data_IF_295131460621
#
_entry.id   IF_295131460621
#
_cell.length_a   1.000
_cell.length_b   1.000
_cell.length_c   1.000
_cell.angle_alpha   90.00
_cell.angle_beta   90.00
_cell.angle_gamma   90.00
#
_symmetry.space_group_name_H-M   'P 1'
#
loop_
_entity.id
_entity.type
_entity.pdbx_description
1 polymer ?
#
# COMPACT_ATOMS: atom_id res chain seq x y z
N UNK A 1 -58.25 39.87 27.08
CA UNK A 1 -57.79 40.81 26.13
C UNK A 1 -56.39 40.35 25.17
N UNK A 2 -56.67 39.43 23.94
CA UNK A 2 -55.80 38.38 23.80
C UNK A 2 -54.58 38.69 23.14
N UNK A 3 -53.30 38.45 23.46
CA UNK A 3 -51.73 38.71 22.74
C UNK A 3 -51.85 37.74 21.71
N UNK A 4 -51.21 38.42 20.73
CA UNK A 4 -51.15 38.09 19.15
C UNK A 4 -49.50 37.59 19.45
N UNK A 5 -49.48 36.22 19.36
CA UNK A 5 -48.03 35.39 18.57
C UNK A 5 -47.87 36.16 17.63
N UNK A 6 -46.51 36.70 16.70
CA UNK A 6 -46.14 36.61 15.38
C UNK A 6 -45.36 35.49 15.30
N UNK A 7 -45.07 34.56 14.61
CA UNK A 7 -44.43 33.82 13.51
C UNK A 7 -43.34 33.98 12.44
N UNK A 8 -42.34 34.39 12.31
CA UNK A 8 -41.56 34.75 11.43
C UNK A 8 -41.13 33.37 10.58
N UNK A 9 -41.26 33.60 9.08
CA UNK A 9 -41.08 32.20 8.59
C UNK A 9 -39.04 32.05 8.02
N UNK A 10 -38.46 31.30 8.60
CA UNK A 10 -36.91 31.01 8.11
C UNK A 10 -36.67 30.54 6.73
N UNK A 11 -36.25 31.37 5.83
CA UNK A 11 -35.74 30.97 4.85
C UNK A 11 -34.49 30.20 4.90
N UNK A 12 -34.79 29.13 3.59
CA UNK A 12 -33.44 27.90 3.99
C UNK A 12 -32.69 28.84 2.46
N UNK A 13 -31.54 28.87 2.71
CA UNK A 13 -30.48 29.25 1.38
C UNK A 13 -29.89 27.85 0.96
N UNK A 14 -29.90 27.84 -0.53
CA UNK A 14 -29.51 26.57 -1.31
C UNK A 14 -27.89 26.13 -0.82
N UNK A 15 -27.81 24.69 -1.31
CA UNK A 15 -26.40 23.87 -0.75
C UNK A 15 -25.88 24.15 -2.05
N UNK A 16 -24.82 24.62 -1.81
CA UNK A 16 -23.58 24.18 -3.11
C UNK A 16 -23.44 22.53 -3.60
N UNK A 17 -22.87 22.68 -4.96
CA UNK A 17 -22.60 21.81 -5.90
C UNK A 17 -21.39 20.60 -5.63
N UNK A 18 -22.22 19.39 -5.45
CA UNK A 18 -21.31 18.72 -4.94
C UNK A 18 -19.95 18.22 -6.22
N UNK A 19 -18.96 18.33 -5.80
CA UNK A 19 -17.54 17.65 -6.92
C UNK A 19 -17.71 16.79 -6.84
N UNK A 20 -17.63 15.71 -7.57
CA UNK A 20 -17.07 14.57 -7.89
C UNK A 20 -15.39 13.99 -7.65
N UNK A 21 -15.57 13.41 -6.67
CA UNK A 21 -14.07 12.46 -6.51
C UNK A 21 -13.95 11.60 -7.44
N UNK A 22 -12.50 12.05 -8.71
CA UNK A 22 -11.77 11.12 -9.37
C UNK A 22 -10.98 10.44 -8.46
N UNK A 23 -10.73 9.22 -8.69
CA UNK A 23 -9.53 8.34 -8.24
C UNK A 23 -8.15 9.04 -8.34
N UNK A 24 -7.58 9.85 -7.54
CA UNK A 24 -6.13 9.14 -7.61
C UNK A 24 -5.59 9.00 -6.20
N UNK A 25 -6.07 7.92 -5.77
CA UNK A 25 -4.98 7.37 -4.77
C UNK A 25 -3.51 7.74 -4.25
N UNK A 26 -2.99 9.05 -4.49
CA UNK A 26 -2.10 9.57 -4.16
C UNK A 26 -1.59 9.09 -2.53
N UNK A 27 -0.81 7.97 -2.09
CA UNK A 27 -0.69 7.69 -0.75
C UNK A 27 -0.50 9.09 -0.17
N UNK A 28 -1.23 9.84 0.43
CA UNK A 28 -1.07 11.00 1.56
C UNK A 28 0.20 10.78 2.28
N UNK A 29 1.10 12.00 2.05
CA UNK A 29 2.03 12.50 2.52
C UNK A 29 1.61 12.65 3.84
N UNK A 30 2.34 12.03 5.19
CA UNK A 30 2.04 12.41 6.70
C UNK A 30 1.38 13.42 6.71
N UNK A 31 0.43 13.53 7.42
CA UNK A 31 -0.10 14.90 8.22
C UNK A 31 0.92 15.77 8.64
N UNK A 32 0.96 17.12 8.96
CA UNK A 32 2.13 17.91 8.85
C UNK A 32 2.46 17.87 10.43
N UNK A 33 2.03 16.94 11.10
CA UNK A 33 2.52 16.28 12.67
C UNK A 33 4.06 16.48 12.25
N UNK A 34 5.01 16.95 13.39
CA UNK A 34 6.21 16.40 13.20
C UNK A 34 6.58 14.74 12.85
N UNK A 35 7.57 14.81 11.91
CA UNK A 35 7.43 13.92 11.44
C UNK A 35 8.14 13.26 12.42
N UNK A 36 7.44 11.21 13.19
CA UNK A 36 7.97 10.55 13.87
C UNK A 36 9.14 10.05 13.78
N UNK A 37 10.95 10.73 14.23
CA UNK A 37 11.95 10.27 13.90
C UNK A 37 12.25 8.77 14.85
N UNK A 38 12.78 7.37 14.33
CA UNK A 38 13.13 6.80 15.09
C UNK A 38 13.79 6.98 16.33
N UNK A 39 14.02 7.49 16.33
CA UNK A 39 15.43 7.89 17.51
C UNK A 39 14.54 8.67 18.46
N UNK A 40 13.71 9.54 17.96
CA UNK A 40 12.58 10.11 18.78
C UNK A 40 11.76 9.05 20.04
N UNK A 41 11.60 8.09 19.37
CA UNK A 41 10.83 6.88 20.08
C UNK A 41 10.93 6.34 21.42
N UNK A 42 10.24 5.70 22.21
CA UNK A 42 10.65 5.01 23.38
C UNK A 42 11.50 3.75 23.19
N UNK A 43 12.24 3.54 23.70
CA UNK A 43 13.32 2.28 23.40
C UNK A 43 12.52 1.00 23.18
N UNK A 44 11.22 0.89 24.30
CA UNK A 44 10.52 -0.59 23.50
C UNK A 44 9.86 -0.47 22.41
N UNK A 45 9.22 0.96 22.10
CA UNK A 45 8.82 1.13 20.38
C UNK A 45 10.14 0.77 19.56
N UNK A 46 10.78 1.60 19.60
CA UNK A 46 12.42 1.18 19.03
C UNK A 46 12.72 -0.51 18.18
N UNK A 47 12.76 -1.27 19.69
CA UNK A 47 12.80 -2.41 20.09
C UNK A 47 11.58 -3.15 19.17
N UNK A 48 10.86 -3.00 19.64
CA UNK A 48 9.70 -4.03 18.66
C UNK A 48 9.82 -3.72 17.38
N UNK A 49 9.81 -2.45 17.02
CA UNK A 49 9.76 -2.33 15.56
C UNK A 49 10.87 -3.23 14.74
N UNK A 50 12.20 -3.10 15.64
CA UNK A 50 13.26 -3.71 15.04
C UNK A 50 12.72 -5.55 14.72
N UNK A 51 12.49 -5.99 16.47
CA UNK A 51 12.16 -7.08 16.60
C UNK A 51 11.03 -7.51 14.91
N UNK A 52 9.83 -6.93 15.12
CA UNK A 52 8.69 -7.07 13.99
C UNK A 52 9.40 -7.13 12.70
N UNK A 53 9.80 -6.06 12.55
CA UNK A 53 10.66 -6.42 10.99
C UNK A 53 11.95 -7.39 10.66
N UNK A 54 12.40 -7.99 11.73
CA UNK A 54 13.15 -8.88 11.88
C UNK A 54 12.65 -10.25 11.40
N UNK A 55 11.28 -10.30 12.58
CA UNK A 55 9.79 -11.89 12.30
C UNK A 55 9.44 -12.29 10.89
N UNK A 56 9.26 -10.76 11.04
CA UNK A 56 8.27 -10.65 9.35
C UNK A 56 8.97 -10.61 8.21
N UNK A 57 10.70 -10.97 8.04
CA UNK A 57 11.80 -10.70 7.48
C UNK A 57 10.79 -10.05 6.34
N UNK A 58 10.71 -8.54 6.91
CA UNK A 58 11.01 -7.46 5.71
C UNK A 58 12.17 -7.42 5.43
N UNK A 59 12.08 -7.82 3.77
CA UNK A 59 13.49 -7.34 3.22
C UNK A 59 13.15 -6.66 2.69
N UNK A 60 13.75 -5.15 2.96
CA UNK A 60 13.76 -3.95 1.94
C UNK A 60 14.36 -4.34 0.66
N UNK A 61 15.51 -5.26 0.57
CA UNK A 61 16.52 -5.95 -0.64
C UNK A 61 15.48 -7.02 -1.15
N UNK A 62 14.39 -7.44 -1.08
CA UNK A 62 14.04 -8.52 -1.95
C UNK A 62 13.21 -7.88 -2.82
N UNK A 63 12.39 -7.33 -3.20
CA UNK A 63 12.09 -7.58 -4.51
C UNK A 63 12.97 -6.42 -5.32
N UNK A 64 13.59 -5.89 -5.42
CA UNK A 64 14.67 -5.11 -6.25
C UNK A 64 15.44 -5.55 -6.34
N UNK A 65 16.04 -6.12 -5.45
CA UNK A 65 17.45 -6.93 -6.01
C UNK A 65 17.24 -8.77 -6.90
N UNK A 66 15.67 -8.90 -6.80
CA UNK A 66 15.23 -9.69 -7.35
C UNK A 66 15.54 -9.58 -9.04
N UNK A 67 14.78 -8.34 -9.23
CA UNK A 67 14.87 -7.97 -10.54
C UNK A 67 15.52 -7.95 -11.45
N UNK A 68 16.71 -7.89 -10.74
CA UNK A 68 18.33 -7.51 -11.81
C UNK A 68 18.50 -8.90 -12.00
N UNK A 69 18.33 -9.77 -11.32
CA UNK A 69 18.78 -11.32 -11.57
C UNK A 69 17.98 -12.55 -12.16
N UNK A 70 16.99 -11.85 -12.22
CA UNK A 70 15.59 -12.77 -12.50
C UNK A 70 15.63 -12.48 -14.14
N UNK A 71 15.72 -13.57 -14.91
CA UNK A 71 15.39 -13.53 -16.50
C UNK A 71 14.41 -13.72 -16.98
N UNK A 72 13.32 -13.19 -17.61
CA UNK A 72 11.70 -13.23 -17.78
C UNK A 72 10.78 -14.32 -17.76
N UNK A 73 11.91 -15.61 -18.02
CA UNK A 73 11.17 -16.78 -17.85
C UNK A 73 11.49 -17.33 -16.29
N UNK A 74 12.18 -16.65 -15.80
CA UNK A 74 12.62 -16.94 -14.19
C UNK A 74 10.96 -16.33 -13.46
N UNK A 75 10.70 -14.55 -14.07
CA UNK A 75 9.71 -13.84 -13.36
C UNK A 75 8.17 -14.51 -13.17
N UNK A 76 8.25 -15.22 -14.37
CA UNK A 76 6.66 -16.45 -14.87
C UNK A 76 6.59 -17.37 -14.10
N UNK A 77 7.43 -18.00 -13.26
CA UNK A 77 7.30 -19.19 -12.16
C UNK A 77 6.06 -18.69 -11.28
N UNK A 78 5.64 -19.55 -11.36
CA UNK A 78 4.62 -20.31 -10.28
C UNK A 78 4.97 -19.47 -8.81
N UNK A 79 6.16 -20.34 -8.61
CA UNK A 79 6.69 -19.70 -7.29
C UNK A 79 6.67 -18.70 -6.70
N UNK A 80 6.88 -17.60 -7.65
CA UNK A 80 7.01 -16.01 -7.47
C UNK A 80 5.72 -15.60 -7.29
N UNK A 81 4.97 -16.34 -7.46
CA UNK A 81 3.48 -15.62 -7.01
C UNK A 81 3.34 -16.11 -5.83
N UNK A 82 3.57 -17.12 -5.25
CA UNK A 82 3.50 -17.49 -3.73
C UNK A 82 4.58 -16.49 -3.22
N UNK A 83 5.24 -16.47 -3.80
CA UNK A 83 6.66 -15.67 -2.72
C UNK A 83 5.57 -14.22 -2.87
N UNK A 84 5.32 -13.96 -4.13
CA UNK A 84 4.94 -11.75 -3.70
C UNK A 84 3.47 -12.18 -3.06
N UNK A 85 2.70 -13.35 -2.85
CA UNK A 85 1.28 -13.58 -1.80
C UNK A 85 2.25 -13.63 -0.04
N UNK A 86 3.17 -14.54 -0.21
CA UNK A 86 4.06 -14.35 1.45
C UNK A 86 4.40 -13.30 1.69
N UNK A 87 4.85 -12.07 1.08
CA UNK A 87 5.36 -10.93 1.11
C UNK A 87 4.05 -9.90 1.56
N UNK A 88 2.72 -9.61 0.43
CA UNK A 88 1.74 -9.13 1.04
C UNK A 88 1.12 -9.17 2.37
N UNK A 89 1.14 -11.29 2.62
CA UNK A 89 0.94 -11.66 3.95
C UNK A 89 1.98 -11.18 5.02
N UNK A 90 2.77 -11.11 4.91
CA UNK A 90 4.03 -10.85 5.78
C UNK A 90 3.59 -8.98 6.19
N UNK A 91 3.74 -8.17 5.58
CA UNK A 91 3.81 -6.75 5.41
C UNK A 91 2.24 -6.85 6.22
N UNK A 92 1.40 -7.37 5.80
CA UNK A 92 0.00 -7.21 6.61
C UNK A 92 -0.03 -7.58 8.05
N UNK A 93 0.25 -8.46 8.37
CA UNK A 93 0.93 -9.14 9.55
C UNK A 93 1.49 -8.16 10.48
N UNK A 94 2.97 -7.52 10.04
CA UNK A 94 3.90 -6.55 10.24
C UNK A 94 2.87 -5.19 10.68
N UNK A 95 2.27 -5.01 10.05
CA UNK A 95 1.26 -3.78 10.06
C UNK A 95 0.22 -3.85 11.04
N UNK A 96 -0.80 -4.95 11.36
CA UNK A 96 -1.26 -5.52 12.28
C UNK A 96 -0.99 -5.48 13.97
N UNK A 97 0.52 -6.22 13.95
CA UNK A 97 1.48 -5.75 15.38
C UNK A 97 1.48 -4.60 15.16
N UNK A 98 2.28 -3.82 14.62
CA UNK A 98 2.68 -2.45 14.78
C UNK A 98 1.60 -1.44 15.34
N UNK A 99 0.71 -1.41 14.66
CA UNK A 99 -0.45 -0.46 14.66
C UNK A 99 -1.13 -0.61 16.36
N UNK A 100 -1.02 -2.31 16.58
CA UNK A 100 -1.29 -2.47 18.03
C UNK A 100 -0.49 -1.69 19.34
N UNK A 101 0.60 -1.22 19.05
CA UNK A 101 2.21 -1.12 20.02
C UNK A 101 1.47 0.54 20.16
N UNK A 102 1.71 1.35 19.37
CA UNK A 102 1.45 2.77 19.20
C UNK A 102 0.93 3.74 18.05
N UNK A 103 0.12 4.03 18.71
CA UNK A 103 -1.15 4.69 17.59
C UNK A 103 -0.86 5.83 17.21
N UNK A 104 0.35 6.66 17.33
CA UNK A 104 1.21 7.10 16.75
C UNK A 104 2.00 7.58 15.76
N UNK A 105 2.39 5.93 15.36
CA UNK A 105 3.05 5.59 14.31
C UNK A 105 1.80 5.16 13.29
N UNK A 106 0.69 5.25 13.43
CA UNK A 106 -0.35 4.60 12.31
C UNK A 106 -0.11 5.46 10.83
N UNK A 107 0.31 6.68 10.82
CA UNK A 107 0.58 7.83 9.30
C UNK A 107 1.78 6.90 8.95
N UNK A 108 2.76 6.59 9.66
CA UNK A 108 4.21 5.91 8.99
C UNK A 108 4.29 4.57 8.95
N UNK A 109 3.12 3.79 9.49
CA UNK A 109 3.22 2.58 9.19
C UNK A 109 2.60 2.42 8.14
N UNK A 110 1.64 3.21 7.61
CA UNK A 110 0.63 2.82 6.69
C UNK A 110 0.85 3.52 5.24
N UNK A 111 2.25 4.49 5.45
CA UNK A 111 2.90 4.83 4.74
C UNK A 111 4.42 3.89 3.89
N UNK A 112 4.68 2.96 5.10
CA UNK A 112 5.67 2.35 4.73
C UNK A 112 4.64 0.50 4.06
N UNK A 113 3.84 0.53 4.53
CA UNK A 113 2.83 -0.80 4.10
C UNK A 113 2.16 -0.38 2.88
N UNK A 114 2.43 0.90 2.05
CA UNK A 114 1.59 1.41 1.37
C UNK A 114 3.06 1.47 -0.06
N UNK A 115 3.82 1.53 0.33
CA UNK A 115 5.62 1.82 -0.75
C UNK A 115 5.43 0.11 -0.51
N UNK A 116 5.32 -1.14 -0.01
CA UNK A 116 5.92 -2.06 0.15
C UNK A 116 5.04 -2.87 -1.01
N UNK A 117 3.36 -2.44 -0.73
CA UNK A 117 2.42 -3.16 -1.63
C UNK A 117 2.72 -2.44 -3.07
N UNK A 118 2.98 -1.13 -3.11
CA UNK A 118 3.29 -0.55 -4.54
C UNK A 118 4.50 -1.14 -5.37
N UNK A 119 5.52 -1.91 -4.69
CA UNK A 119 6.81 -2.35 -5.52
C UNK A 119 6.22 -3.77 -5.77
N UNK A 120 5.26 -4.08 -4.25
CA UNK A 120 4.99 -5.78 -4.75
C UNK A 120 4.18 -5.60 -6.31
N UNK A 121 3.21 -5.08 -6.54
CA UNK A 121 2.18 -4.27 -7.51
C UNK A 121 3.27 -4.41 -8.95
N UNK A 122 4.57 -3.80 -8.97
CA UNK A 122 5.22 -3.42 -10.07
C UNK A 122 5.75 -4.68 -10.51
N UNK A 123 6.28 -5.72 -9.66
CA UNK A 123 6.73 -6.60 -9.65
C UNK A 123 5.62 -7.79 -10.24
N UNK A 124 4.49 -7.76 -9.69
CA UNK A 124 3.41 -8.70 -10.27
C UNK A 124 2.89 -8.38 -10.91
N UNK A 125 2.69 -7.05 -11.61
CA UNK A 125 2.82 -6.66 -13.37
C UNK A 125 3.81 -6.60 -14.23
N UNK A 126 5.48 -7.29 -13.70
CA UNK A 126 6.49 -7.01 -14.31
C UNK A 126 6.03 -8.98 -15.24
N UNK A 127 6.07 -9.62 -14.07
CA UNK A 127 5.42 -11.03 -14.15
C UNK A 127 4.46 -11.53 -15.44
N UNK A 128 3.56 -10.67 -14.89
CA UNK A 128 2.06 -10.86 -15.91
C UNK A 128 2.96 -10.78 -17.41
N UNK A 129 3.21 -9.61 -17.18
CA UNK A 129 4.38 -8.98 -18.96
C UNK A 129 5.20 -9.77 -19.48
N UNK A 130 5.57 -10.48 -18.41
CA UNK A 130 6.87 -11.44 -19.15
C UNK A 130 5.95 -12.84 -19.27
N UNK A 131 4.86 -13.21 -18.89
CA UNK A 131 4.33 -14.73 -19.34
C UNK A 131 3.88 -14.21 -20.78
N UNK A 132 2.98 -12.79 -21.06
CA UNK A 132 2.53 -12.59 -22.18
C UNK A 132 3.61 -12.60 -23.68
N UNK A 133 4.88 -12.23 -22.88
CA UNK A 133 5.90 -12.36 -24.63
C UNK A 133 6.42 -13.41 -24.45
N UNK A 134 6.57 -14.45 -23.56
CA UNK A 134 6.75 -16.14 -23.58
C UNK A 134 5.55 -16.68 -24.78
N UNK A 135 4.40 -16.32 -24.43
CA UNK A 135 3.14 -17.13 -24.73
C UNK A 135 3.56 -16.84 -26.53
N UNK A 136 3.52 -15.40 -26.70
CA UNK A 136 3.56 -15.05 -28.11
C UNK A 136 4.66 -15.28 -29.06
N UNK A 137 6.10 -15.31 -28.01
CA UNK A 137 7.38 -15.68 -28.74
C UNK A 137 6.89 -17.50 -29.42
N UNK A 138 6.42 -18.57 -28.44
CA UNK A 138 6.75 -19.59 -28.61
C UNK A 138 5.15 -19.72 -29.98
N UNK A 139 4.23 -19.02 -29.84
CA UNK A 139 3.13 -19.00 -31.01
C UNK A 139 4.18 -18.70 -32.66
N UNK A 140 4.86 -17.47 -32.63
CA UNK A 140 5.81 -17.32 -33.67
C UNK A 140 6.34 -18.78 -34.14
N UNK A 141 6.75 -19.11 -33.12
CA UNK A 141 7.89 -20.29 -33.42
C UNK A 141 7.17 -21.48 -34.03
N UNK A 142 5.76 -21.84 -33.94
CA UNK A 142 4.94 -23.16 -34.34
C UNK A 142 4.80 -22.73 -35.74
N UNK A 143 4.04 -21.26 -36.14
CA UNK A 143 3.58 -20.77 -37.78
C UNK A 143 4.80 -20.78 -38.89
N UNK A 144 5.91 -21.11 -38.63
CA UNK A 144 7.30 -21.23 -39.05
C UNK A 144 8.18 -22.59 -39.02
N UNK A 145 6.90 -23.66 -38.88
CA UNK A 145 7.41 -25.31 -38.81
C UNK A 145 6.47 -25.28 -39.96
#
# INVERSE_FOLDING_TARGET
MASSAHTTPSQRKPAPPRKNPKDQSAAKSPSRKTPTNFLSLPREIRQEILYLTWECRLRYNSLSTYSRFWNPEQLADRRNRQVLNWEKLWINRWYTKLGRIDSRLGDDIQYVRGRHLDHVKIVEKECRTSLVNLDFFFESQEEMS
#
